data_IF_117920713577
#
_entry.id   IF_117920713577
#
_cell.length_a   1.000
_cell.length_b   1.000
_cell.length_c   1.000
_cell.angle_alpha   90.00
_cell.angle_beta   90.00
_cell.angle_gamma   90.00
#
_symmetry.space_group_name_H-M   'P 1'
#
loop_
_entity.id
_entity.type
_entity.pdbx_description
1 polymer ?
#
# COMPACT_ATOMS: atom_id res chain seq x y z
N UNK A 1 1.19 -17.27 2.99
CA UNK A 1 1.20 -16.28 2.63
C UNK A 1 2.38 -15.28 2.96
N UNK A 2 3.18 -14.55 1.98
CA UNK A 2 4.64 -13.92 2.60
C UNK A 2 4.34 -12.39 3.11
N UNK A 3 5.27 -11.97 4.02
CA UNK A 3 5.50 -11.08 4.57
C UNK A 3 6.72 -10.60 4.55
N UNK A 4 6.78 -9.89 3.80
CA UNK A 4 8.59 -9.74 3.97
C UNK A 4 8.99 -8.90 5.34
N UNK A 5 10.00 -9.00 6.08
CA UNK A 5 10.16 -9.03 7.23
C UNK A 5 11.23 -7.19 6.85
N UNK A 6 11.52 -6.32 5.75
CA UNK A 6 12.27 -5.76 5.80
C UNK A 6 10.83 -4.31 5.35
N UNK A 7 9.71 -4.69 5.47
CA UNK A 7 8.44 -3.82 5.31
C UNK A 7 7.87 -3.34 6.98
N UNK A 8 6.95 -2.50 6.72
CA UNK A 8 6.16 -2.15 7.89
C UNK A 8 4.56 -2.54 7.40
N UNK A 9 3.63 -2.07 8.35
CA UNK A 9 2.70 -3.00 8.18
C UNK A 9 1.16 -2.16 8.64
N UNK A 10 0.04 -2.15 7.92
CA UNK A 10 -0.64 -1.70 8.56
C UNK A 10 -2.19 -2.31 9.20
N UNK A 11 -2.66 -1.73 10.15
CA UNK A 11 -3.87 -3.47 10.36
C UNK A 11 -5.15 -2.67 9.08
N UNK A 12 -4.91 -2.27 8.17
CA UNK A 12 -5.60 -2.00 6.91
C UNK A 12 -5.22 -2.54 6.02
N UNK A 13 -4.03 -3.23 6.07
CA UNK A 13 -3.54 -4.21 5.39
C UNK A 13 -3.08 -3.82 4.24
N UNK A 14 -2.07 -2.50 4.54
CA UNK A 14 -0.97 -2.17 3.63
C UNK A 14 0.57 -2.07 3.79
N UNK A 15 1.48 -2.38 3.13
CA UNK A 15 3.11 -2.49 3.13
C UNK A 15 3.44 -1.14 2.94
N UNK A 16 4.69 -1.28 4.26
CA UNK A 16 5.24 0.44 3.43
C UNK A 16 6.89 0.15 3.33
N UNK A 17 7.34 0.24 2.36
CA UNK A 17 8.97 0.29 2.38
C UNK A 17 9.62 1.28 2.68
N UNK A 18 10.44 1.64 3.54
CA UNK A 18 10.58 3.32 3.95
C UNK A 18 12.09 2.91 3.34
N UNK A 19 12.66 4.04 2.38
CA UNK A 19 13.63 4.85 1.53
C UNK A 19 14.16 6.17 2.16
N UNK A 20 15.17 6.28 3.15
CA UNK A 20 14.69 7.83 3.69
C UNK A 20 13.93 8.22 4.64
N UNK A 21 13.30 9.46 3.40
CA UNK A 21 12.15 10.65 4.36
C UNK A 21 11.26 9.94 2.51
N UNK A 22 11.41 8.68 1.97
CA UNK A 22 10.06 8.65 0.93
C UNK A 22 9.85 7.17 1.80
N UNK A 23 8.66 6.58 1.22
CA UNK A 23 8.28 5.38 1.29
C UNK A 23 7.67 5.22 0.22
N UNK A 24 7.71 3.80 -0.37
CA UNK A 24 6.54 2.93 -1.68
C UNK A 24 5.52 1.88 -0.39
N UNK A 25 4.14 2.25 -0.91
CA UNK A 25 2.91 1.98 -0.72
C UNK A 25 2.34 0.53 -1.06
N UNK A 26 1.65 -0.33 -0.74
CA UNK A 26 1.29 -1.08 -1.63
C UNK A 26 -0.02 -1.66 -0.88
N UNK A 27 -0.43 -2.73 -1.41
CA UNK A 27 -1.19 -4.11 -0.23
C UNK A 27 -0.83 -5.35 -0.27
N UNK A 28 -0.97 -5.92 0.87
CA UNK A 28 0.18 -7.20 1.53
C UNK A 28 -0.96 -8.24 0.35
N UNK A 29 0.18 -9.05 0.46
CA UNK A 29 -0.41 -10.29 0.15
C UNK A 29 -1.80 -11.16 0.31
N UNK A 30 -1.90 -10.74 1.93
CA UNK A 30 -3.38 -10.97 2.34
C UNK A 30 -4.54 -10.40 1.99
N UNK A 31 -4.48 -9.25 1.71
CA UNK A 31 -5.34 -7.88 1.33
C UNK A 31 -5.74 -8.37 -0.13
N UNK A 32 -4.82 -8.88 -1.10
CA UNK A 32 -5.13 -8.83 -2.39
C UNK A 32 -6.06 -10.52 -2.26
N UNK A 33 -5.29 -11.32 -1.22
CA UNK A 33 -6.06 -12.50 -1.66
C UNK A 33 -7.74 -12.21 -1.05
N UNK A 34 -7.67 -11.45 -0.37
CA UNK A 34 -8.92 -11.46 0.88
C UNK A 34 -9.79 -10.67 -1.01
N UNK A 35 -9.21 -9.36 -1.52
CA UNK A 35 -10.39 -8.97 -2.81
C UNK A 35 -10.48 -9.76 -4.13
N UNK A 36 -9.31 -10.81 -4.24
CA UNK A 36 -9.68 -11.49 -5.26
C UNK A 36 -8.83 -10.97 -6.51
N UNK A 37 -9.41 -10.97 -7.75
CA UNK A 37 -8.77 -10.40 -9.16
C UNK A 37 -8.71 -8.96 -8.74
N UNK A 38 -7.66 -8.15 -9.40
CA UNK A 38 -7.59 -6.72 -9.11
C UNK A 38 -7.96 -6.68 -10.17
N UNK A 39 -9.12 -5.72 -11.24
CA UNK A 39 -9.10 -5.12 -12.50
C UNK A 39 -8.93 -3.63 -12.69
N UNK A 40 -8.75 -2.81 -11.31
CA UNK A 40 -8.66 -1.64 -11.70
C UNK A 40 -7.96 -0.87 -10.45
N UNK A 41 -6.90 0.06 -10.35
CA UNK A 41 -6.56 1.07 -9.41
C UNK A 41 -6.62 2.18 -9.49
N UNK A 42 -7.56 3.00 -9.12
CA UNK A 42 -7.31 4.93 -9.05
C UNK A 42 -6.57 5.70 -8.08
N UNK A 43 -5.70 6.27 -8.18
CA UNK A 43 -5.29 7.02 -7.68
C UNK A 43 -5.18 8.59 -8.43
N UNK A 44 -6.07 9.49 -7.37
CA UNK A 44 -6.25 10.62 -8.02
C UNK A 44 -5.56 11.81 -6.84
N UNK A 45 -4.51 11.19 -5.94
CA UNK A 45 -3.65 12.10 -4.80
C UNK A 45 -2.95 12.56 -5.05
N UNK A 46 -1.91 12.71 -6.94
CA UNK A 46 -0.70 12.83 -6.68
C UNK A 46 -0.71 14.00 -6.09
N UNK A 47 0.63 15.06 -6.21
CA UNK A 47 0.48 15.95 -5.58
C UNK A 47 -0.25 16.50 -3.92
N UNK A 48 -1.17 15.71 -4.00
CA UNK A 48 -1.66 16.16 -2.29
C UNK A 48 -0.55 15.76 -1.23
N UNK A 49 -0.86 16.60 0.10
CA UNK A 49 -0.09 16.39 0.66
C UNK A 49 -1.43 15.57 2.03
N UNK A 50 -1.55 14.41 2.60
CA UNK A 50 -2.71 13.91 3.43
C UNK A 50 -1.86 13.51 4.54
N UNK A 51 -3.14 13.06 5.70
CA UNK A 51 -2.38 12.48 6.82
C UNK A 51 -2.91 11.68 6.75
N UNK A 52 -2.31 10.37 7.50
CA UNK A 52 -2.23 9.06 7.87
C UNK A 52 -3.87 8.53 8.37
N UNK A 53 -4.03 7.63 7.29
CA UNK A 53 -5.24 6.85 7.45
C UNK A 53 -6.32 7.73 6.28
N UNK A 54 -5.95 9.05 5.74
CA UNK A 54 -6.59 9.44 4.71
C UNK A 54 -6.82 8.26 3.63
N UNK A 55 -7.71 8.39 2.71
CA UNK A 55 -7.76 7.45 1.75
C UNK A 55 -7.37 8.26 0.57
N UNK A 56 -6.34 7.62 -0.01
CA UNK A 56 -5.05 7.93 -1.13
C UNK A 56 -5.69 7.38 -2.60
N UNK A 57 -7.23 6.61 -2.93
CA UNK A 57 -7.25 6.18 -3.97
C UNK A 57 -8.06 5.15 -3.30
N UNK A 58 -8.39 3.97 -4.60
CA UNK A 58 -9.08 2.81 -4.64
C UNK A 58 -8.73 1.63 -5.15
N UNK A 59 -9.12 0.59 -4.96
CA UNK A 59 -8.80 -0.52 -5.50
C UNK A 59 -10.09 -1.49 -5.40
N UNK A 60 -10.31 -1.63 -7.14
CA UNK A 60 -11.32 -2.56 -7.71
C UNK A 60 -11.21 -3.74 -8.11
N UNK A 61 -11.73 -4.77 -7.60
CA UNK A 61 -11.77 -6.19 -8.00
C UNK A 61 -12.67 -6.45 -8.59
N UNK A 62 -12.84 -7.70 -9.30
CA UNK A 62 -13.92 -8.25 -9.73
C UNK A 62 -15.50 -8.09 -9.29
N UNK A 63 -15.28 -8.73 -7.64
CA UNK A 63 -16.44 -8.92 -6.70
C UNK A 63 -16.27 -7.52 -6.15
N UNK A 64 -15.61 -6.74 -5.96
CA UNK A 64 -15.70 -5.92 -4.81
C UNK A 64 -15.15 -4.28 -5.05
N UNK A 65 -15.10 -3.34 -4.21
CA UNK A 65 -14.35 -2.15 -4.39
C UNK A 65 -14.04 -1.77 -2.99
N UNK A 66 -12.80 -1.24 -2.68
CA UNK A 66 -11.93 -1.09 -1.58
C UNK A 66 -11.40 0.03 -1.56
N UNK A 67 -11.65 0.67 -0.19
CA UNK A 67 -10.93 2.27 -0.15
C UNK A 67 -9.63 2.01 -0.28
N UNK A 68 -8.26 2.72 -0.20
CA UNK A 68 -6.47 2.52 -0.25
C UNK A 68 -6.69 3.54 1.00
N UNK A 69 -6.09 3.30 2.36
CA UNK A 69 -5.59 4.18 3.23
C UNK A 69 -4.05 4.32 3.20
N UNK A 70 -3.83 5.81 3.35
CA UNK A 70 -2.46 5.95 3.66
C UNK A 70 -1.61 5.69 5.25
N UNK A 71 -0.93 4.93 5.22
CA UNK A 71 -0.66 4.53 6.50
C UNK A 71 0.66 5.61 7.06
N UNK A 72 1.42 6.38 6.69
CA UNK A 72 1.95 7.91 6.94
C UNK A 72 1.21 9.11 6.38
N UNK A 73 1.99 10.33 7.54
CA UNK A 73 1.47 11.22 6.54
C UNK A 73 2.59 11.92 5.76
N UNK A 74 2.19 12.36 4.65
CA UNK A 74 2.69 13.00 3.61
C UNK A 74 2.67 13.45 2.18
N UNK A 75 3.41 13.92 1.20
CA UNK A 75 2.74 13.63 -0.12
C UNK A 75 2.72 13.33 -1.06
N UNK A 76 1.98 12.53 -1.78
CA UNK A 76 1.72 11.16 -2.70
C UNK A 76 2.57 12.18 -4.20
N UNK A 77 4.13 11.65 -4.33
CA UNK A 77 4.47 12.15 -5.50
C UNK A 77 4.51 11.26 -7.01
N UNK A 78 4.21 9.77 -6.72
CA UNK A 78 4.20 9.08 -7.91
C UNK A 78 2.92 7.90 -7.73
N UNK A 79 2.30 7.79 -9.13
CA UNK A 79 1.82 6.26 -8.72
C UNK A 79 2.63 5.10 -9.96
N UNK A 80 2.42 3.87 -10.18
CA UNK A 80 2.91 3.01 -10.49
C UNK A 80 2.07 3.25 -11.83
N UNK A 81 2.74 3.23 -12.64
CA UNK A 81 2.31 3.36 -14.43
C UNK A 81 1.81 2.07 -14.96
N UNK A 82 2.33 1.09 -14.43
CA UNK A 82 2.30 -0.24 -14.55
C UNK A 82 0.80 -0.86 -14.26
N UNK A 83 0.23 -0.34 -13.36
CA UNK A 83 -0.76 -0.56 -13.17
C UNK A 83 -2.08 0.07 -13.99
N UNK A 84 -2.10 0.79 -14.56
CA UNK A 84 -3.19 1.24 -15.54
C UNK A 84 -3.61 -0.02 -16.47
N UNK A 85 -2.50 -0.69 -17.39
CA UNK A 85 -2.20 -1.68 -18.13
C UNK A 85 -2.16 -3.16 -17.39
N UNK A 86 -1.85 -3.17 -16.29
CA UNK A 86 -1.33 -4.54 -15.89
C UNK A 86 -1.62 -4.85 -14.02
N UNK A 87 -3.07 -4.40 -13.95
CA UNK A 87 -3.42 -4.11 -12.20
C UNK A 87 -3.58 -5.47 -11.63
N UNK A 88 -3.47 -6.53 -12.68
CA UNK A 88 -3.16 -7.63 -11.99
C UNK A 88 -1.90 -7.72 -11.21
N UNK A 89 -1.07 -7.21 -11.31
CA UNK A 89 0.75 -7.02 -10.85
C UNK A 89 0.58 -6.74 -9.26
N UNK A 90 -0.69 -6.48 -8.78
CA UNK A 90 -1.44 -6.63 -7.37
C UNK A 90 -1.62 -7.73 -6.58
N UNK A 91 -2.06 -8.89 -7.78
CA UNK A 91 -2.03 -10.16 -6.96
C UNK A 91 -0.77 -11.08 -7.19
N UNK A 92 -0.27 -10.36 -8.30
CA UNK A 92 1.12 -11.75 -8.37
C UNK A 92 2.33 -11.02 -8.06
N UNK A 93 2.23 -9.76 -7.80
CA UNK A 93 3.56 -9.34 -7.34
C UNK A 93 3.19 -8.07 -6.23
N UNK A 94 2.00 -8.90 -5.12
CA UNK A 94 1.98 -7.38 -4.28
C UNK A 94 3.48 -6.55 -3.78
N UNK A 95 4.48 -7.35 -3.62
CA UNK A 95 5.56 -6.61 -3.05
C UNK A 95 6.38 -5.73 -3.72
N UNK A 96 6.34 -6.57 -5.48
CA UNK A 96 7.35 -5.44 -6.20
C UNK A 96 6.58 -4.83 -7.16
N UNK A 97 6.20 -5.49 -8.42
CA UNK A 97 5.93 -4.90 -9.39
C UNK A 97 4.41 -4.22 -8.97
N UNK A 98 3.82 -5.07 -8.06
CA UNK A 98 2.55 -4.29 -7.56
C UNK A 98 2.15 -2.75 -6.80
N UNK A 99 3.26 -2.29 -6.73
CA UNK A 99 3.64 -1.16 -5.47
C UNK A 99 2.55 -0.50 -6.79
N UNK A 100 1.75 0.82 -5.31
CA UNK A 100 0.97 1.72 -5.60
C UNK A 100 0.97 3.12 -5.81
N UNK A 101 1.34 3.60 -4.78
CA UNK A 101 2.17 4.64 -4.71
C UNK A 101 3.58 5.19 -4.33
N UNK A 102 4.41 6.26 -4.40
CA UNK A 102 5.46 6.46 -3.86
C UNK A 102 4.89 8.18 -3.20
N UNK A 103 5.67 8.16 -2.17
CA UNK A 103 5.12 9.59 -1.04
C UNK A 103 6.39 10.16 -0.41
N UNK A 104 6.51 10.90 0.06
CA UNK A 104 7.40 11.78 0.69
C UNK A 104 6.60 12.00 1.76
N UNK A 105 7.60 11.02 2.98
CA UNK A 105 7.05 11.47 4.26
C UNK A 105 7.47 12.92 4.96
N UNK A 106 6.31 13.12 5.54
CA UNK A 106 6.33 14.64 6.55
C UNK A 106 6.86 14.20 7.60
N UNK A 107 7.01 13.01 8.91
CA UNK A 107 7.84 12.85 9.31
C UNK A 107 8.22 11.31 9.83
N UNK A 108 9.36 11.15 8.90
CA UNK A 108 9.93 9.55 8.59
C UNK A 108 10.24 8.96 10.14
N UNK A 109 10.11 9.17 11.33
CA UNK A 109 10.16 8.45 12.57
C UNK A 109 8.82 7.92 12.86
N UNK A 110 7.67 8.27 12.25
CA UNK A 110 6.31 7.65 12.40
C UNK A 110 6.54 6.48 12.17
N UNK A 111 7.18 5.96 10.85
CA UNK A 111 7.14 4.62 10.43
C UNK A 111 7.64 4.09 11.83
N UNK A 112 7.89 3.91 12.99
CA UNK A 112 7.84 3.02 13.78
C UNK A 112 6.91 2.96 14.29
N UNK A 113 5.67 3.52 14.68
CA UNK A 113 5.02 3.01 15.15
C UNK A 113 4.53 1.98 14.54
N UNK A 114 4.53 1.86 12.91
CA UNK A 114 3.79 0.54 12.57
C UNK A 114 4.19 -0.69 12.34
N UNK A 115 3.30 -1.68 12.02
CA UNK A 115 3.52 -2.75 12.92
C UNK A 115 4.87 -4.00 11.74
N UNK A 116 5.85 -4.62 12.88
CA UNK A 116 6.55 -5.40 11.97
C UNK A 116 5.95 -6.44 11.34
N UNK A 117 6.56 -7.45 10.49
CA UNK A 117 6.34 -8.42 9.77
C UNK A 117 5.33 -9.48 10.54
N UNK A 118 6.09 -9.97 11.85
CA UNK A 118 6.20 -10.55 12.79
C UNK A 118 4.27 -10.10 13.40
N UNK A 119 3.88 -8.84 13.86
CA UNK A 119 2.91 -8.24 14.63
C UNK A 119 2.08 -8.28 13.54
N UNK A 120 2.08 -8.04 12.34
CA UNK A 120 1.00 -8.01 11.34
C UNK A 120 0.58 -9.45 11.08
N UNK A 121 1.55 -10.46 10.90
CA UNK A 121 1.09 -11.90 10.77
C UNK A 121 1.04 -12.01 11.79
N UNK A 122 0.32 -11.84 12.96
CA UNK A 122 -0.20 -12.38 13.99
C UNK A 122 -1.65 -11.65 14.25
N UNK A 123 -1.73 -10.77 13.51
CA UNK A 123 -2.72 -10.12 13.56
C UNK A 123 -4.16 -10.58 12.67
N UNK A 124 -3.19 -11.29 11.36
CA UNK A 124 -3.98 -11.92 10.34
C UNK A 124 -4.49 -13.50 10.22
N UNK A 125 -3.24 -13.74 10.80
CA UNK A 125 -2.97 -15.21 10.82
C UNK A 125 -2.59 -16.00 12.19
#
# INVERSE_FOLDING_TARGET
MNFPDNLRYTKEHEWVRIEGNEAVVGITDFAQGELGDIVYVEIETIGKELEAGSVFGTVEAVKTVSDLYLPLAGTISELNPNLNANPELVNTDPYGEGWMIRMTLKNPAEAEGLMTAEAYQSLVG
#
